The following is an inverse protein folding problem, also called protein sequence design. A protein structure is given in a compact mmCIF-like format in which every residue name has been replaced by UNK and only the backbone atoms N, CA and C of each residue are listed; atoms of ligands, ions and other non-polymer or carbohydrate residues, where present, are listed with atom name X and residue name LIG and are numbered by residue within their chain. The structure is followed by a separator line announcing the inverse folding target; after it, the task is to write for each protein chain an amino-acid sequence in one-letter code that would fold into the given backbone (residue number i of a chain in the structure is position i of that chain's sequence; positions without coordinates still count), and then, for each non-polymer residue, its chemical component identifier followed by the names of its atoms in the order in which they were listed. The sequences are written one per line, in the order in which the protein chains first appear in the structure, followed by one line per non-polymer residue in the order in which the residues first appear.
data_IF_191367561585
#
_entry.id   IF_191367561585
#
_cell.length_a   1.000
_cell.length_b   1.000
_cell.length_c   1.000
_cell.angle_alpha   90.00
_cell.angle_beta   90.00
_cell.angle_gamma   90.00
#
_symmetry.space_group_name_H-M   'P 1'
#
loop_
_entity.id
_entity.type
_entity.pdbx_description
1 polymer ?
#
# COMPACT_ATOMS: atom_id res chain seq x y z
N UNK A 1 -15.97 43.00 -11.77
CA UNK A 1 -15.61 41.72 -12.35
C UNK A 1 -15.06 41.33 -11.26
N UNK A 2 -15.43 40.31 -10.45
CA UNK A 2 -14.65 39.38 -9.62
C UNK A 2 -13.78 38.00 -10.39
N UNK A 3 -12.51 38.48 -10.36
CA UNK A 3 -11.24 37.53 -11.07
C UNK A 3 -11.42 35.87 -10.65
N UNK A 4 -11.81 35.26 -11.23
CA UNK A 4 -11.84 33.22 -10.66
C UNK A 4 -10.29 33.28 -10.65
N UNK A 5 -9.41 33.03 -9.85
CA UNK A 5 -8.23 32.85 -9.47
C UNK A 5 -8.31 30.52 -9.70
N UNK A 6 -8.54 30.38 -10.63
CA UNK A 6 -8.25 29.47 -11.05
C UNK A 6 -6.63 28.47 -10.58
N UNK A 7 -6.41 28.22 -9.34
CA UNK A 7 -6.07 27.31 -8.48
C UNK A 7 -5.71 26.22 -9.40
N UNK A 8 -4.14 26.10 -10.14
CA UNK A 8 -3.98 24.92 -11.07
C UNK A 8 -3.16 24.11 -9.99
N UNK A 9 -3.96 23.50 -9.40
CA UNK A 9 -3.02 22.06 -8.38
C UNK A 9 -2.26 21.21 -9.46
N UNK A 10 -1.34 21.30 -9.64
CA UNK A 10 -0.30 20.61 -10.49
C UNK A 10 0.19 19.28 -9.64
N UNK A 11 -0.59 17.83 -10.07
CA UNK A 11 -0.41 16.58 -8.89
C UNK A 11 0.85 16.23 -9.66
N UNK A 12 1.87 16.36 -8.89
CA UNK A 12 3.62 15.51 -8.98
C UNK A 12 3.00 14.14 -8.63
N UNK A 13 3.01 13.32 -9.45
CA UNK A 13 3.01 11.29 -9.21
C UNK A 13 4.50 11.45 -8.59
N UNK A 14 4.96 11.23 -7.75
CA UNK A 14 6.55 11.04 -7.00
C UNK A 14 6.20 9.60 -7.01
N UNK A 15 6.94 9.06 -7.77
CA UNK A 15 7.29 7.21 -7.61
C UNK A 15 7.99 7.03 -6.30
N UNK A 16 7.87 5.95 -5.77
CA UNK A 16 8.77 5.47 -4.44
C UNK A 16 10.57 6.11 -4.95
N UNK A 17 10.91 6.36 -4.01
CA UNK A 17 12.65 6.82 -4.77
C UNK A 17 12.78 5.61 -5.28
N UNK A 18 13.37 5.73 -6.70
CA UNK A 18 14.61 5.05 -7.47
C UNK A 18 13.20 3.85 -8.19
N UNK A 19 12.13 3.72 -8.33
CA UNK A 19 11.24 3.51 -9.53
C UNK A 19 10.87 4.09 -10.72
N UNK A 20 11.51 3.75 -12.08
CA UNK A 20 10.88 3.96 -13.34
C UNK A 20 9.85 4.38 -13.12
N UNK A 21 8.97 5.19 -13.57
CA UNK A 21 7.88 5.78 -14.32
C UNK A 21 7.40 3.99 -15.00
N UNK A 22 5.91 4.19 -15.14
CA UNK A 22 5.35 3.03 -15.91
C UNK A 22 5.66 3.62 -17.39
N UNK A 23 6.24 2.74 -18.36
CA UNK A 23 5.96 3.00 -19.34
C UNK A 23 4.20 3.13 -20.15
N UNK A 24 4.32 4.38 -20.96
CA UNK A 24 2.55 4.79 -21.23
C UNK A 24 2.39 3.91 -22.36
N UNK A 25 3.06 2.88 -22.96
CA UNK A 25 2.56 1.68 -23.89
C UNK A 25 2.33 1.08 -22.82
N UNK A 26 2.32 0.91 -21.35
CA UNK A 26 1.92 -0.88 -20.12
C UNK A 26 0.57 -0.20 -19.95
N UNK A 27 -0.10 0.41 -20.38
CA UNK A 27 -1.11 1.10 -19.91
C UNK A 27 -2.68 0.11 -20.45
N UNK A 28 -2.24 0.02 -21.92
CA UNK A 28 -3.28 -1.06 -22.37
C UNK A 28 -3.63 -2.49 -21.70
N UNK A 29 -3.02 -2.54 -21.06
CA UNK A 29 -2.70 -4.02 -20.49
C UNK A 29 -3.10 -3.80 -18.80
N UNK A 30 -3.90 -2.31 -18.32
CA UNK A 30 -4.56 -2.56 -17.21
C UNK A 30 -6.03 -3.00 -17.74
N UNK A 31 -6.14 -4.11 -17.40
CA UNK A 31 -7.55 -5.37 -17.60
C UNK A 31 -8.34 -4.62 -16.88
N UNK A 32 -7.77 -5.05 -15.18
CA UNK A 32 -8.96 -5.03 -14.21
C UNK A 32 -7.82 -4.04 -13.46
N UNK A 33 -9.08 -3.47 -12.38
CA UNK A 33 -8.88 -2.33 -11.58
C UNK A 33 -9.84 -2.36 -9.65
N UNK A 34 -9.06 -2.61 -9.14
CA UNK A 34 -9.64 -2.46 -7.72
C UNK A 34 -9.63 -0.88 -7.32
N UNK A 35 -10.76 -0.53 -6.97
CA UNK A 35 -10.77 1.25 -6.47
C UNK A 35 -11.27 1.17 -4.81
N UNK A 36 -10.37 1.64 -3.60
CA UNK A 36 -10.88 1.27 -2.63
C UNK A 36 -10.92 3.37 -2.07
N UNK A 37 -12.39 3.40 -1.17
CA UNK A 37 -12.12 4.99 -0.91
C UNK A 37 -12.49 4.68 0.56
N UNK A 38 -11.66 5.19 1.74
CA UNK A 38 -12.37 5.09 3.10
C UNK A 38 -12.23 6.96 2.90
N UNK A 39 -13.21 7.36 4.36
CA UNK A 39 -13.09 8.92 4.86
C UNK A 39 -12.51 8.41 6.08
N UNK A 40 -11.72 9.40 6.58
CA UNK A 40 -11.29 9.68 8.13
C UNK A 40 -11.22 11.52 8.68
N UNK A 41 -11.35 11.58 9.88
CA UNK A 41 -11.28 13.02 10.08
C UNK A 41 -10.08 13.13 10.77
N UNK A 42 -9.15 14.27 10.71
CA UNK A 42 -7.95 15.00 11.75
C UNK A 42 -8.93 16.31 12.12
N UNK A 43 -8.93 15.81 13.50
CA UNK A 43 -9.72 16.75 14.44
C UNK A 43 -11.02 17.40 13.18
N UNK A 44 -10.79 18.57 12.59
CA UNK A 44 -12.28 19.10 12.21
C UNK A 44 -12.05 18.71 10.61
N UNK A 45 -11.04 18.51 10.24
CA UNK A 45 -10.56 18.30 8.67
C UNK A 45 -10.66 16.88 7.50
N UNK A 46 -11.72 16.94 7.20
CA UNK A 46 -12.18 15.60 6.36
C UNK A 46 -11.37 15.29 5.39
N UNK A 47 -10.58 13.92 5.19
CA UNK A 47 -9.74 13.64 4.47
C UNK A 47 -10.31 12.34 3.60
N UNK A 48 -10.15 11.95 2.52
CA UNK A 48 -10.43 11.19 1.54
C UNK A 48 -9.18 10.13 1.03
N UNK A 49 -9.28 9.12 1.58
CA UNK A 49 -7.88 8.17 1.40
C UNK A 49 -8.56 7.23 -0.55
N UNK A 50 -7.99 7.45 -1.27
CA UNK A 50 -8.14 6.70 -1.94
C UNK A 50 -6.88 5.63 -2.96
N UNK A 51 -7.34 4.21 -2.64
CA UNK A 51 -6.24 3.06 -2.97
C UNK A 51 -6.80 2.62 -4.30
N UNK A 52 -6.30 2.56 -5.26
CA UNK A 52 -6.24 2.03 -6.81
C UNK A 52 -5.33 0.92 -7.02
N UNK A 53 -5.36 -0.09 -7.31
CA UNK A 53 -4.71 -1.14 -7.61
C UNK A 53 -5.07 -1.87 -8.92
N UNK A 54 -4.22 -1.89 -10.01
CA UNK A 54 -3.91 -2.03 -11.06
C UNK A 54 -3.65 -3.82 -11.30
N UNK A 55 -4.65 -4.34 -11.93
CA UNK A 55 -4.28 -6.26 -12.32
C UNK A 55 -3.91 -6.56 -11.05
N UNK A 56 -5.30 -6.23 -9.91
CA UNK A 56 -4.86 -6.81 -8.30
C UNK A 56 -5.37 -8.39 -8.82
N UNK A 57 -4.74 -9.28 -7.12
CA UNK A 57 -5.31 -10.65 -7.07
C UNK A 57 -6.87 -10.83 -7.50
N UNK A 58 -7.22 -11.98 -8.36
CA UNK A 58 -8.37 -12.40 -8.61
C UNK A 58 -8.47 -13.63 -9.05
N UNK A 59 -9.14 -14.26 -7.91
CA UNK A 59 -9.24 -15.88 -7.43
C UNK A 59 -10.26 -16.86 -8.27
N UNK A 60 -11.47 -15.80 -9.39
CA UNK A 60 -11.74 -16.51 -10.17
C UNK A 60 -11.18 -16.07 -11.63
N UNK A 61 -10.57 -15.38 -11.78
CA UNK A 61 -9.68 -15.53 -13.13
C UNK A 61 -8.45 -16.45 -13.73
N UNK A 62 -7.58 -16.96 -12.01
CA UNK A 62 -6.67 -17.99 -11.95
C UNK A 62 -5.57 -17.31 -12.87
N UNK A 63 -5.78 -15.47 -13.07
CA UNK A 63 -4.74 -14.50 -13.68
C UNK A 63 -3.39 -14.55 -12.61
N UNK A 64 -2.02 -15.26 -12.64
CA UNK A 64 -1.41 -14.84 -11.63
C UNK A 64 0.04 -14.03 -12.16
N UNK A 65 -0.13 -13.44 -13.47
CA UNK A 65 0.48 -13.30 -14.27
C UNK A 65 -0.09 -11.83 -15.20
N UNK A 66 0.51 -10.64 -15.01
CA UNK A 66 0.12 -9.79 -15.23
C UNK A 66 1.57 -8.45 -15.83
N UNK A 67 1.23 -8.20 -17.23
CA UNK A 67 2.21 -7.48 -17.85
C UNK A 67 2.72 -6.51 -17.03
N UNK A 68 1.93 -5.59 -16.03
CA UNK A 68 2.27 -4.52 -14.99
C UNK A 68 1.19 -4.82 -13.60
N UNK A 69 1.46 -4.40 -12.61
CA UNK A 69 0.77 -4.65 -11.24
C UNK A 69 1.15 -3.58 -10.75
N UNK A 70 0.05 -2.76 -9.98
CA UNK A 70 0.61 -1.11 -9.58
C UNK A 70 -0.10 -1.39 -8.32
N UNK A 71 -0.01 -0.88 -6.96
CA UNK A 71 -0.86 -0.15 -6.39
C UNK A 71 -0.31 1.56 -6.19
N UNK A 72 -1.27 2.25 -5.66
CA UNK A 72 -1.55 3.59 -5.64
C UNK A 72 -2.15 4.00 -4.84
N UNK A 73 -1.85 4.81 -3.76
CA UNK A 73 -2.70 5.28 -2.48
C UNK A 73 -2.70 7.05 -2.50
N UNK A 74 -3.80 7.76 -2.55
CA UNK A 74 -3.79 8.83 -2.91
C UNK A 74 -4.65 9.29 -1.45
N UNK A 75 -3.93 10.22 -0.36
CA UNK A 75 -4.94 11.40 1.05
C UNK A 75 -5.29 12.35 0.20
N UNK A 76 -6.02 12.66 0.35
CA UNK A 76 -6.55 14.19 0.20
C UNK A 76 -7.77 15.00 0.65
N UNK A 77 -7.43 16.08 1.31
CA UNK A 77 -8.45 16.98 1.84
C UNK A 77 -8.68 18.76 1.04
N UNK A 78 -9.57 19.36 1.51
CA UNK A 78 -9.12 20.77 1.01
C UNK A 78 -7.85 21.34 1.34
N UNK A 79 -7.01 20.84 1.64
CA UNK A 79 -5.21 21.66 2.20
C UNK A 79 -4.51 20.89 0.74
N UNK A 80 -4.10 19.85 0.85
CA UNK A 80 -3.21 19.22 0.71
C UNK A 80 -3.58 17.74 0.15
N UNK A 81 -2.71 17.03 -0.86
CA UNK A 81 -2.95 16.09 -1.72
C UNK A 81 -1.70 14.99 -1.61
N UNK A 82 -1.66 13.97 -0.96
CA UNK A 82 0.11 12.92 -0.80
C UNK A 82 -0.88 11.79 -1.65
N UNK A 83 0.38 11.58 -2.46
CA UNK A 83 0.01 10.09 -3.25
C UNK A 83 1.64 9.40 -3.10
N UNK A 84 1.29 8.37 -3.25
CA UNK A 84 2.28 6.85 -3.57
C UNK A 84 1.97 6.38 -4.62
N UNK A 85 2.90 5.90 -5.48
CA UNK A 85 2.82 4.73 -6.41
C UNK A 85 3.92 3.97 -6.35
N UNK A 86 3.63 2.77 -6.11
CA UNK A 86 4.40 1.72 -5.94
C UNK A 86 4.21 0.64 -7.34
N UNK A 87 5.08 0.35 -7.93
CA UNK A 87 5.08 -0.68 -9.51
C UNK A 87 5.35 -2.10 -9.05
N UNK A 88 5.21 -3.14 -8.79
CA UNK A 88 5.30 -4.62 -8.58
C UNK A 88 6.42 -4.68 -9.86
N UNK A 89 7.68 -5.15 -9.27
CA UNK A 89 9.05 -5.63 -10.58
C UNK A 89 8.64 -6.78 -10.85
N UNK A 90 7.62 -7.83 -10.35
CA UNK A 90 7.36 -9.32 -10.16
C UNK A 90 5.52 -9.62 -11.21
N UNK A 91 5.65 -8.67 -11.96
CA UNK A 91 4.15 -8.34 -12.36
C UNK A 91 3.93 -9.78 -13.27
N UNK A 92 4.53 -10.67 -13.82
CA UNK A 92 4.59 -11.62 -14.55
C UNK A 92 4.48 -13.14 -13.76
N UNK A 93 4.96 -12.96 -12.32
CA UNK A 93 5.04 -14.03 -11.29
C UNK A 93 4.43 -13.87 -10.02
N UNK A 94 3.41 -12.62 -10.07
CA UNK A 94 2.77 -12.41 -9.23
C UNK A 94 1.84 -10.99 -9.43
N UNK A 95 0.53 -10.92 -8.23
CA UNK A 95 -0.43 -9.69 -8.47
C UNK A 95 -0.57 -9.08 -7.05
N UNK A 96 -0.71 -8.09 -6.83
CA UNK A 96 -0.84 -7.23 -5.91
C UNK A 96 -2.68 -8.03 -4.94
N UNK A 97 -2.47 -8.25 -3.94
CA UNK A 97 -3.63 -8.53 -3.38
C UNK A 97 -4.20 -7.34 -2.24
N UNK A 98 -4.60 -6.63 -2.33
CA UNK A 98 -5.46 -5.39 -1.10
C UNK A 98 -6.88 -5.76 -0.45
N UNK A 99 -6.80 -6.20 0.96
CA UNK A 99 -8.47 -6.09 1.55
C UNK A 99 -8.58 -4.93 2.12
N UNK A 100 -9.40 -4.34 1.95
CA UNK A 100 -10.41 -3.04 2.19
C UNK A 100 -10.08 -2.88 4.21
N UNK A 101 -10.68 -4.01 4.40
CA UNK A 101 -11.15 -4.40 5.96
C UNK A 101 -9.41 -4.13 6.63
N UNK A 102 -8.42 -4.30 5.95
CA UNK A 102 -7.59 -4.29 6.60
C UNK A 102 -6.33 -2.80 6.75
N UNK A 103 -6.84 -1.99 5.76
CA UNK A 103 -6.63 -0.39 5.81
C UNK A 103 -7.22 -0.09 7.38
N UNK A 104 -6.09 0.69 7.89
CA UNK A 104 -6.32 0.94 8.86
C UNK A 104 -6.44 2.44 9.36
N UNK A 105 -6.37 3.58 9.65
CA UNK A 105 -6.10 5.04 10.34
C UNK A 105 -5.71 5.06 11.55
N UNK A 106 -4.74 5.80 12.39
CA UNK A 106 -4.78 6.14 13.72
C UNK A 106 -3.95 7.37 13.71
N UNK A 107 -4.45 8.35 14.88
CA UNK A 107 -3.99 9.71 15.53
C UNK A 107 -2.81 9.06 16.24
N UNK A 108 -1.44 9.22 16.02
CA UNK A 108 -0.14 9.12 16.62
C UNK A 108 0.18 10.70 16.78
N UNK A 109 0.94 11.28 17.78
CA UNK A 109 0.97 12.31 17.67
C UNK A 109 0.60 13.49 17.47
N UNK A 110 -0.98 13.52 17.39
CA UNK A 110 -1.90 14.72 16.78
C UNK A 110 -1.93 14.35 15.15
N UNK A 111 -0.75 13.94 14.63
CA UNK A 111 -1.02 13.49 13.23
C UNK A 111 -2.26 12.20 12.93
N UNK A 112 -2.25 12.17 11.58
CA UNK A 112 -3.65 10.97 11.47
C UNK A 112 -2.37 9.91 10.21
N UNK A 113 -2.09 9.13 10.68
CA UNK A 113 -1.61 7.93 10.14
C UNK A 113 -2.29 7.43 9.09
N UNK A 114 -2.15 6.67 8.22
CA UNK A 114 -2.71 5.97 7.40
C UNK A 114 -1.89 4.37 6.67
N UNK A 115 -2.31 3.14 7.61
CA UNK A 115 -1.55 1.98 7.06
C UNK A 115 -2.46 1.62 5.81
N UNK A 116 -1.47 0.71 4.82
CA UNK A 116 -2.37 0.15 3.83
C UNK A 116 -1.64 -1.11 3.64
N UNK A 117 -1.90 -1.92 4.39
CA UNK A 117 -0.99 -3.65 4.27
C UNK A 117 -1.63 -4.46 2.82
N UNK A 118 -0.80 -4.83 2.17
CA UNK A 118 -1.34 -5.27 0.78
C UNK A 118 -0.10 -6.55 1.26
N UNK A 119 -0.84 -7.67 0.01
CA UNK A 119 0.09 -9.30 -0.22
C UNK A 119 0.50 -9.53 -1.54
N UNK A 120 0.74 -10.50 -1.90
CA UNK A 120 0.69 -10.65 -3.20
C UNK A 120 0.02 -12.29 -3.63
N UNK A 121 -0.39 -12.33 -4.79
CA UNK A 121 -0.63 -13.51 -5.01
C UNK A 121 -0.30 -14.00 -5.92
N UNK A 122 0.42 -15.69 -6.41
CA UNK A 122 1.11 -16.09 -7.16
C UNK A 122 2.89 -16.27 -7.06
N UNK A 123 3.06 -16.75 -5.87
CA UNK A 123 3.92 -17.27 -5.24
C UNK A 123 3.86 -18.47 -5.26
N UNK A 124 4.94 -19.32 -5.48
CA UNK A 124 4.80 -20.80 -5.05
C UNK A 124 5.64 -21.40 -4.02
N UNK A 125 6.29 -20.61 -3.45
CA UNK A 125 7.36 -20.56 -2.68
C UNK A 125 6.83 -20.32 -1.32
N UNK A 126 7.62 -21.33 -0.50
CA UNK A 126 7.18 -21.02 1.18
C UNK A 126 7.25 -19.26 2.03
N UNK A 127 8.41 -18.63 1.43
CA UNK A 127 8.25 -17.46 1.55
C UNK A 127 7.41 -16.67 0.94
N UNK A 128 6.76 -15.68 1.71
CA UNK A 128 5.45 -14.64 1.54
C UNK A 128 6.17 -13.69 1.99
N UNK A 129 5.66 -12.64 1.63
CA UNK A 129 5.75 -10.99 2.14
C UNK A 129 4.49 -10.63 2.42
N UNK A 130 3.92 -9.54 3.29
CA UNK A 130 2.87 -7.82 3.13
C UNK A 130 4.03 -6.87 3.34
N UNK A 131 3.82 -6.26 2.13
CA UNK A 131 4.03 -4.88 2.08
C UNK A 131 2.91 -3.56 2.70
N UNK A 132 3.90 -2.55 3.37
CA UNK A 132 2.94 -1.60 4.17
C UNK A 132 3.11 -0.46 3.50
N UNK A 133 2.20 0.38 2.22
CA UNK A 133 2.24 1.63 2.32
C UNK A 133 2.03 2.26 3.58
N UNK A 134 2.89 3.34 4.17
CA UNK A 134 2.19 4.64 5.25
C UNK A 134 2.10 5.85 4.97
N UNK A 135 1.04 6.38 4.80
CA UNK A 135 0.94 7.49 4.90
C UNK A 135 0.72 8.52 6.36
N UNK A 136 2.05 9.02 6.92
CA UNK A 136 2.11 9.87 8.30
C UNK A 136 2.38 11.44 7.87
N UNK A 137 2.39 12.10 8.37
CA UNK A 137 2.89 13.70 8.47
C UNK A 137 3.77 13.80 7.26
N UNK A 138 2.56 14.14 6.17
CA UNK A 138 3.33 14.43 5.00
C UNK A 138 4.46 13.50 4.50
N UNK A 139 4.72 12.51 5.03
CA UNK A 139 5.58 11.39 4.65
C UNK A 139 5.07 10.30 4.70
N UNK A 140 5.60 9.53 3.08
CA UNK A 140 5.15 8.57 2.19
C UNK A 140 6.29 7.35 2.72
N UNK A 141 5.94 6.09 3.53
CA UNK A 141 6.95 4.82 3.25
C UNK A 141 6.25 3.74 2.76
N UNK A 142 7.35 2.85 2.42
CA UNK A 142 7.23 1.65 2.12
C UNK A 142 7.68 0.86 2.31
N UNK A 143 7.50 -0.68 2.95
CA UNK A 143 7.90 -1.31 3.82
C UNK A 143 7.68 -2.76 2.82
N UNK A 144 8.37 -3.64 2.69
CA UNK A 144 8.37 -5.38 2.23
C UNK A 144 8.68 -6.05 3.35
N UNK A 145 7.92 -6.74 4.42
CA UNK A 145 8.37 -7.93 5.28
C UNK A 145 8.32 -9.24 5.06
N UNK A 146 9.21 -9.74 5.16
CA UNK A 146 9.02 -11.51 4.75
C UNK A 146 8.78 -12.22 5.86
N UNK A 147 8.09 -13.53 5.84
CA UNK A 147 7.47 -14.56 6.37
C UNK A 147 7.87 -15.79 5.83
N UNK A 148 7.69 -16.55 6.73
CA UNK A 148 7.94 -17.98 5.93
C UNK A 148 7.35 -18.83 6.59
N UNK A 149 6.27 -19.19 5.79
CA UNK A 149 5.16 -20.28 6.06
C UNK A 149 5.61 -21.65 5.84
N UNK A 150 5.45 -21.93 7.50
CA UNK A 150 5.50 -23.86 7.30
C UNK A 150 4.80 -24.62 6.83
N UNK A 151 4.52 -25.88 6.35
CA UNK A 151 3.86 -26.94 5.67
C UNK A 151 2.17 -26.84 6.85
N UNK A 152 2.50 -26.59 8.11
CA UNK A 152 0.95 -26.61 8.48
C UNK A 152 0.16 -25.11 8.39
N UNK A 153 0.92 -24.15 7.72
CA UNK A 153 0.41 -22.85 7.38
C UNK A 153 1.27 -22.00 8.34
N UNK A 154 1.31 -22.67 9.27
CA UNK A 154 1.92 -21.50 10.52
C UNK A 154 3.08 -20.42 9.88
N UNK A 155 2.61 -19.10 9.87
CA UNK A 155 4.06 -18.08 9.59
C UNK A 155 4.57 -17.47 10.59
N UNK A 156 6.03 -16.99 10.48
CA UNK A 156 6.95 -16.12 10.69
C UNK A 156 7.70 -15.38 10.74
N UNK A 157 7.49 -14.56 11.63
CA UNK A 157 8.26 -13.06 10.25
C UNK A 157 9.90 -13.59 10.77
N UNK A 158 10.17 -13.23 9.52
CA UNK A 158 12.33 -13.52 8.86
C UNK A 158 12.25 -11.99 8.95
N UNK A 159 11.77 -10.91 8.88
CA UNK A 159 12.54 -9.70 9.01
C UNK A 159 13.59 -9.30 10.28
N UNK A 160 14.15 -8.31 10.24
CA UNK A 160 14.46 -7.67 11.87
C UNK A 160 13.51 -6.30 11.81
N UNK A 161 12.57 -6.59 12.59
CA UNK A 161 11.85 -4.77 11.70
C UNK A 161 12.27 -4.07 12.36
N UNK A 162 13.21 -3.75 13.28
CA UNK A 162 14.03 -2.89 14.32
C UNK A 162 14.96 -1.78 12.83
N UNK A 163 15.28 -3.00 12.22
CA UNK A 163 15.97 -2.94 10.86
C UNK A 163 15.57 -2.10 9.59
N UNK A 164 14.31 -2.54 9.43
CA UNK A 164 13.63 -2.30 8.53
C UNK A 164 12.63 -1.54 8.71
N UNK A 165 12.10 -0.94 9.50
CA UNK A 165 11.00 0.15 9.98
C UNK A 165 12.24 1.36 10.52
N UNK A 166 13.31 1.45 10.79
CA UNK A 166 14.46 2.78 11.38
C UNK A 166 13.92 4.14 10.92
N UNK A 167 12.87 4.44 10.17
CA UNK A 167 13.13 5.27 9.55
C UNK A 167 11.15 5.63 10.05
N UNK A 168 10.95 4.65 10.51
CA UNK A 168 9.44 5.17 10.91
C UNK A 168 9.65 6.38 12.27
N UNK A 169 8.82 7.24 12.61
CA UNK A 169 8.87 7.74 14.36
C UNK A 169 8.65 6.92 14.84
N UNK A 170 9.35 6.67 16.58
CA UNK A 170 8.97 5.58 17.14
C UNK A 170 7.74 5.18 17.36
N UNK A 171 6.61 5.90 17.77
CA UNK A 171 5.72 5.42 18.29
C UNK A 171 4.53 4.36 16.82
N UNK A 172 4.46 5.17 15.43
CA UNK A 172 4.80 4.41 14.08
C UNK A 172 5.26 3.51 14.10
N UNK A 173 6.41 3.49 14.13
CA UNK A 173 6.93 1.89 14.11
C UNK A 173 6.60 0.98 15.13
N UNK A 174 6.75 1.29 16.47
CA UNK A 174 5.55 0.13 17.45
C UNK A 174 4.48 -0.06 17.15
N UNK A 175 3.60 0.54 16.66
CA UNK A 175 2.01 0.55 16.00
C UNK A 175 2.24 -0.41 14.97
N UNK A 176 2.85 -0.39 14.19
CA UNK A 176 3.39 -1.40 12.52
C UNK A 176 4.11 -2.48 12.90
N UNK A 177 5.20 -2.64 13.65
CA UNK A 177 5.30 -3.56 14.66
C UNK A 177 4.23 -4.78 15.25
N UNK A 178 3.50 -3.99 15.77
CA UNK A 178 2.69 -5.00 16.88
C UNK A 178 1.40 -5.31 15.64
N UNK A 179 1.54 -4.61 14.54
CA UNK A 179 0.07 -5.05 13.86
C UNK A 179 0.62 -6.18 12.88
N UNK A 180 2.08 -6.07 12.19
CA UNK A 180 2.98 -7.05 12.08
C UNK A 180 3.14 -8.67 12.48
N UNK A 181 3.26 -8.58 13.58
CA UNK A 181 3.97 -9.50 15.06
C UNK A 181 2.32 -10.42 14.83
N UNK A 182 1.26 -9.94 14.81
CA UNK A 182 -0.18 -10.22 15.53
C UNK A 182 -1.12 -10.92 14.11
N UNK A 183 -0.95 -10.06 13.30
CA UNK A 183 -1.98 -10.46 12.18
C UNK A 183 -1.54 -11.56 11.14
N UNK A 184 -0.22 -11.73 10.85
CA UNK A 184 0.75 -12.29 9.92
C UNK A 184 0.56 -14.14 10.06
N UNK A 185 -0.07 -14.78 11.08
CA UNK A 185 0.75 -15.68 11.67
C UNK A 185 0.11 -17.26 11.50
N UNK A 186 -0.76 -16.63 10.47
CA UNK A 186 -1.37 -17.87 9.30
C UNK A 186 -1.19 -17.68 8.06
N UNK A 187 -0.87 -18.94 7.30
CA UNK A 187 -0.68 -18.52 5.52
C UNK A 187 -1.90 -18.22 4.90
N UNK A 188 -3.35 -18.22 5.14
CA UNK A 188 -4.77 -17.35 5.15
C UNK A 188 -4.72 -16.14 5.23
N UNK A 189 -3.70 -15.45 6.07
CA UNK A 189 -3.64 -14.11 5.97
C UNK A 189 -3.11 -13.69 4.93
N UNK A 190 -2.48 -14.27 3.74
CA UNK A 190 -1.74 -13.56 2.79
C UNK A 190 -2.23 -13.82 1.75
N UNK A 191 -3.58 -14.52 1.23
CA UNK A 191 -4.31 -15.18 0.32
C UNK A 191 -5.43 -14.00 0.39
#
# INVERSE_FOLDING_TARGET
MKSLVTSLIVLFFIPVCGQKPVNDTLKRYYQDSLIIHKNFKNGSVSNKLTVKVINPCNSEKNRFDGAVTMISATVKNKNYSDNIVYNYPYAQSGLINVKADNISSYTIDKHQAVLIPFTYCGNWDNDTKVSYIILYNRKKYLHHIKYYCEQEGKCKLKDNLNVTLKDLPSKLRLKVMKDLETKYNNSSNFQ
#
